data_IF_481236894454
#
_entry.id   IF_481236894454
#
_cell.length_a   1.000
_cell.length_b   1.000
_cell.length_c   1.000
_cell.angle_alpha   90.00
_cell.angle_beta   90.00
_cell.angle_gamma   90.00
#
_symmetry.space_group_name_H-M   'P 1'
#
loop_
_entity.id
_entity.type
_entity.pdbx_description
1 polymer ?
#
# COMPACT_ATOMS: atom_id res chain seq x y z
N UNK A 1 -8.84 -2.09 -0.70
CA UNK A 1 -9.20 -0.60 -0.66
C UNK A 1 -10.68 -0.57 -0.48
N UNK A 2 -11.22 -0.32 0.91
CA UNK A 2 -13.08 -0.37 1.24
C UNK A 2 -13.75 0.24 -0.37
N UNK A 3 -13.22 1.81 -0.46
CA UNK A 3 -13.81 2.60 -1.57
C UNK A 3 -13.70 1.54 -2.92
N UNK A 4 -12.74 1.25 -3.11
CA UNK A 4 -12.76 0.33 -4.41
C UNK A 4 -12.55 1.24 -5.89
N UNK A 5 -13.28 1.23 -6.77
CA UNK A 5 -13.31 1.68 -7.69
C UNK A 5 -13.95 3.05 -7.86
N UNK A 6 -14.51 3.65 -6.41
CA UNK A 6 -15.09 4.91 -6.11
C UNK A 6 -14.12 6.10 -6.28
N UNK A 7 -12.78 5.52 -6.18
CA UNK A 7 -11.32 7.23 -6.35
C UNK A 7 -10.85 6.43 -7.05
N UNK A 8 -10.83 6.99 -8.64
CA UNK A 8 -9.79 6.57 -10.05
C UNK A 8 -8.64 7.57 -9.80
N UNK A 9 -8.80 9.07 -9.38
CA UNK A 9 -7.76 9.65 -8.99
C UNK A 9 -6.88 8.54 -7.89
N UNK A 10 -7.14 7.77 -7.05
CA UNK A 10 -6.56 7.38 -6.01
C UNK A 10 -5.64 6.13 -6.29
N UNK A 11 -6.61 5.57 -7.60
CA UNK A 11 -5.79 4.30 -8.42
C UNK A 11 -4.94 4.91 -9.02
N UNK A 12 -5.16 5.94 -9.87
CA UNK A 12 -4.06 6.61 -10.75
C UNK A 12 -2.83 7.23 -10.15
N UNK A 13 -3.07 7.41 -8.67
CA UNK A 13 -1.96 7.96 -7.59
C UNK A 13 -0.93 6.73 -7.30
N UNK A 14 -1.24 5.45 -7.20
CA UNK A 14 -0.83 5.02 -6.59
C UNK A 14 -0.05 3.79 -7.75
N UNK A 15 -0.86 4.34 -9.20
CA UNK A 15 -0.31 2.87 -9.95
C UNK A 15 1.01 4.24 -10.84
N UNK A 16 1.22 5.72 -10.26
CA UNK A 16 2.05 6.37 -10.91
C UNK A 16 3.63 6.15 -9.98
N UNK A 17 2.81 6.14 -8.60
CA UNK A 17 4.01 5.69 -7.33
C UNK A 17 4.83 4.82 -7.56
N UNK A 18 4.06 3.70 -7.62
CA UNK A 18 4.71 2.13 -7.69
C UNK A 18 5.25 1.85 -9.12
N UNK A 19 4.77 2.44 -9.96
CA UNK A 19 5.73 2.09 -11.31
C UNK A 19 7.30 1.59 -11.70
N UNK A 20 7.58 1.04 -12.27
CA UNK A 20 9.00 0.78 -12.47
C UNK A 20 9.79 0.20 -11.19
N UNK A 21 8.49 -0.05 -9.78
CA UNK A 21 9.62 -0.22 -8.54
C UNK A 21 9.13 -1.62 -8.15
N UNK A 22 9.41 -2.16 -7.02
CA UNK A 22 8.75 -3.34 -5.99
C UNK A 22 7.93 -2.82 -5.37
N UNK A 23 6.72 -3.84 -5.75
CA UNK A 23 5.29 -4.27 -4.41
C UNK A 23 5.78 -5.32 -3.73
N UNK A 24 5.71 -5.38 -2.55
CA UNK A 24 5.09 -5.82 -1.38
C UNK A 24 3.80 -5.93 -1.01
N UNK A 25 3.27 -7.32 -0.44
CA UNK A 25 1.74 -6.86 0.02
C UNK A 25 2.01 -8.72 0.61
N UNK A 26 0.80 -8.97 0.93
CA UNK A 26 0.34 -10.28 2.01
C UNK A 26 -0.49 -10.96 0.88
N UNK A 27 -0.20 -12.08 1.44
CA UNK A 27 -1.08 -12.98 0.77
C UNK A 27 -2.70 -12.62 0.34
N UNK A 28 -3.19 -11.95 1.39
CA UNK A 28 -4.99 -11.61 1.13
C UNK A 28 -5.02 -10.80 0.56
N UNK A 29 -3.75 -9.77 -0.09
CA UNK A 29 -3.90 -8.25 -1.08
C UNK A 29 -3.62 -9.27 -2.17
N UNK A 30 -3.04 -9.88 -2.60
CA UNK A 30 -2.30 -10.24 -4.01
C UNK A 30 -3.81 -11.17 -4.30
N UNK A 31 -4.24 -12.08 -3.30
CA UNK A 31 -6.11 -12.84 -3.66
C UNK A 31 -7.19 -11.80 -4.01
N UNK A 32 -6.77 -10.75 -3.66
CA UNK A 32 -7.75 -9.21 -3.34
C UNK A 32 -7.60 -8.59 -5.21
N UNK A 33 -6.35 -8.63 -5.34
CA UNK A 33 -6.05 -8.10 -7.11
C UNK A 33 -6.54 -9.14 -7.77
N UNK A 34 -7.22 -9.98 -7.81
CA UNK A 34 -7.08 -11.48 -8.50
C UNK A 34 -6.53 -12.73 -8.71
N UNK A 35 -5.09 -12.55 -7.70
CA UNK A 35 -3.66 -13.41 -8.33
C UNK A 35 -2.89 -12.99 -9.33
N UNK A 36 -2.67 -12.24 -10.06
CA UNK A 36 -1.96 -11.26 -10.55
C UNK A 36 -0.97 -10.21 -10.41
N UNK A 37 0.23 -10.57 -11.06
CA UNK A 37 0.98 -9.51 -10.70
C UNK A 37 0.51 -8.26 -11.24
N UNK A 38 0.90 -7.17 -10.83
CA UNK A 38 0.42 -5.76 -11.01
C UNK A 38 1.83 -5.78 -11.84
N UNK A 39 1.46 -4.64 -13.37
CA UNK A 39 2.07 -4.84 -14.72
C UNK A 39 3.03 -3.85 -14.28
N UNK A 40 4.45 -3.94 -15.53
CA UNK A 40 5.59 -3.03 -14.85
C UNK A 40 6.21 -2.61 -13.40
N UNK A 41 6.15 -4.26 -12.70
CA UNK A 41 6.63 -4.53 -11.13
C UNK A 41 6.72 -5.40 -11.09
N UNK A 42 8.13 -5.24 -10.22
CA UNK A 42 8.12 -6.81 -9.41
C UNK A 42 7.26 -7.10 -8.08
N UNK A 43 6.95 -7.96 -8.41
CA UNK A 43 5.56 -8.54 -7.27
C UNK A 43 6.21 -9.17 -6.35
N UNK A 44 6.61 -9.02 -4.91
CA UNK A 44 7.29 -10.10 -4.05
C UNK A 44 5.97 -10.46 -2.68
N UNK A 45 5.13 -11.05 -2.93
CA UNK A 45 4.14 -11.85 -2.11
C UNK A 45 4.47 -12.69 -0.56
N UNK A 46 4.12 -12.19 0.52
CA UNK A 46 4.50 -12.54 2.01
C UNK A 46 3.88 -13.55 1.71
N UNK A 47 3.84 -14.93 2.20
CA UNK A 47 3.23 -15.97 1.82
C UNK A 47 3.97 -17.35 2.46
N UNK A 48 3.45 -18.35 3.33
CA UNK A 48 4.79 -19.42 4.08
C UNK A 48 4.49 -20.37 2.81
N UNK A 49 4.01 -20.41 2.16
CA UNK A 49 3.74 -21.52 0.54
C UNK A 49 3.42 -20.24 -0.66
N UNK A 50 4.69 -20.62 -1.89
CA UNK A 50 4.65 -20.41 -2.95
C UNK A 50 3.18 -20.00 -3.64
N UNK A 51 3.20 -19.05 -4.26
CA UNK A 51 2.00 -18.50 -5.25
C UNK A 51 1.38 -19.31 -6.17
N UNK A 52 2.09 -19.96 -6.92
CA UNK A 52 2.67 -20.53 -8.27
C UNK A 52 2.29 -19.70 -9.78
N UNK A 53 1.71 -18.31 -9.15
CA UNK A 53 2.35 -17.63 -10.14
C UNK A 53 3.30 -16.98 -10.76
N UNK A 54 3.49 -17.11 -12.00
CA UNK A 54 4.87 -16.41 -12.71
C UNK A 54 4.75 -15.19 -12.30
N UNK A 55 6.15 -14.86 -12.08
CA UNK A 55 6.35 -12.92 -12.33
C UNK A 55 6.55 -12.92 -11.02
N UNK A 56 5.88 -13.90 -9.54
CA UNK A 56 5.67 -13.51 -8.41
C UNK A 56 6.68 -14.09 -7.54
N UNK A 57 7.64 -13.15 -6.71
CA UNK A 57 8.74 -13.77 -5.82
C UNK A 57 7.87 -14.27 -4.44
N UNK A 58 7.90 -15.05 -3.81
CA UNK A 58 7.53 -15.40 -2.25
C UNK A 58 8.43 -15.15 -1.69
N UNK A 59 8.12 -14.58 0.13
CA UNK A 59 8.86 -14.17 0.95
C UNK A 59 8.09 -14.69 2.11
N UNK A 60 8.77 -15.13 3.25
CA UNK A 60 8.44 -15.44 4.55
C UNK A 60 8.31 -14.79 5.25
N UNK A 61 8.47 -13.60 5.24
CA UNK A 61 8.31 -12.37 5.99
C UNK A 61 8.33 -11.04 5.28
N UNK A 62 8.41 -10.02 5.99
CA UNK A 62 8.64 -8.56 5.45
C UNK A 62 10.62 -8.36 5.15
N UNK A 63 10.86 -8.58 6.51
CA UNK A 63 12.67 -8.87 6.41
C UNK A 63 13.14 -9.63 5.34
N UNK A 64 12.51 -10.55 5.30
CA UNK A 64 12.94 -11.47 3.32
C UNK A 64 12.52 -11.04 2.50
N UNK A 65 11.43 -10.73 2.27
CA UNK A 65 11.18 -9.56 1.04
C UNK A 65 11.65 -8.41 0.50
N UNK A 66 12.19 -7.47 1.47
CA UNK A 66 12.96 -6.45 1.69
C UNK A 66 14.26 -6.90 1.18
N UNK A 67 14.47 -7.94 1.69
CA UNK A 67 16.06 -8.40 1.17
C UNK A 67 16.08 -8.91 -0.48
N UNK A 68 14.77 -9.19 -0.95
CA UNK A 68 15.06 -9.61 -2.38
C UNK A 68 14.15 -8.62 -3.39
N UNK A 69 14.57 -7.25 -2.50
CA UNK A 69 13.73 -5.98 -3.21
C UNK A 69 15.71 -5.40 -4.05
N UNK A 70 15.27 -4.51 -5.47
CA UNK A 70 15.85 -4.41 -6.22
C UNK A 70 16.17 -3.41 -6.43
N UNK A 71 14.83 -3.10 -6.35
CA UNK A 71 14.46 -1.24 -7.03
C UNK A 71 13.81 -0.38 -5.62
N UNK A 72 13.44 1.04 -5.74
CA UNK A 72 12.50 1.46 -4.69
C UNK A 72 11.07 0.68 -4.53
N UNK A 73 10.89 0.48 -3.59
CA UNK A 73 9.82 -0.64 -2.97
C UNK A 73 8.79 0.02 -1.83
N UNK A 74 7.64 -0.42 -2.39
CA UNK A 74 6.43 0.22 -2.15
C UNK A 74 5.61 -1.18 -0.94
N UNK A 75 5.32 -1.22 -0.16
CA UNK A 75 4.59 -1.74 0.85
C UNK A 75 3.21 -1.48 0.88
N UNK A 76 2.21 -2.41 0.15
CA UNK A 76 1.10 -2.09 -0.57
C UNK A 76 0.12 -2.72 0.01
N UNK A 77 0.12 -3.51 1.18
CA UNK A 77 -0.79 -4.15 2.08
C UNK A 77 -0.88 -5.58 2.65
N UNK A 78 -1.29 -6.20 3.52
CA UNK A 78 -2.12 -5.88 4.01
C UNK A 78 -2.24 -5.24 5.66
N UNK A 79 -3.15 -4.92 6.36
CA UNK A 79 -2.84 -4.25 7.43
C UNK A 79 -1.81 -5.24 8.78
N UNK A 80 -1.69 -6.61 8.70
CA UNK A 80 -0.33 -6.69 9.27
C UNK A 80 0.44 -6.67 9.24
N UNK A 81 0.75 -6.81 7.37
CA UNK A 81 2.22 -6.30 7.24
C UNK A 81 2.70 -4.55 7.13
N UNK A 82 1.36 -3.43 7.18
CA UNK A 82 1.56 -2.40 7.59
C UNK A 82 2.21 -2.29 8.62
N UNK A 83 1.40 -3.23 9.70
CA UNK A 83 2.12 -2.76 11.39
C UNK A 83 2.76 -3.35 11.16
N UNK A 84 3.55 -4.51 11.09
CA UNK A 84 5.11 -4.45 10.89
C UNK A 84 6.31 -3.86 10.08
N UNK A 85 5.74 -3.09 9.24
CA UNK A 85 6.19 -1.87 8.40
C UNK A 85 6.39 -0.89 8.93
N UNK A 86 5.93 -0.53 10.05
CA UNK A 86 6.18 0.90 10.58
C UNK A 86 6.75 0.31 11.95
N UNK A 87 7.16 -0.54 12.20
CA UNK A 87 8.60 -0.88 13.14
C UNK A 87 9.82 -1.14 12.31
N UNK A 88 10.11 -0.78 11.22
CA UNK A 88 11.17 -1.11 10.77
C UNK A 88 11.54 0.15 10.30
N UNK A 89 13.17 0.71 10.48
CA UNK A 89 13.47 2.13 10.51
C UNK A 89 13.80 2.49 9.24
N UNK A 90 13.95 1.52 8.27
CA UNK A 90 14.36 1.60 6.99
C UNK A 90 13.49 1.87 5.85
N UNK A 91 12.19 2.18 6.40
CA UNK A 91 10.93 2.43 5.65
C UNK A 91 10.85 3.68 6.48
N UNK A 92 11.00 4.75 5.84
CA UNK A 92 10.94 6.37 6.21
C UNK A 92 9.74 6.93 5.80
N UNK A 93 8.58 6.39 4.76
CA UNK A 93 7.75 7.31 4.47
C UNK A 93 6.45 6.29 4.14
N UNK A 94 5.45 7.28 4.08
CA UNK A 94 4.09 6.90 4.34
C UNK A 94 3.26 7.93 3.27
N UNK A 95 3.02 6.96 2.28
CA UNK A 95 2.14 7.55 1.16
C UNK A 95 0.24 7.48 1.47
N UNK A 96 -0.30 8.24 1.82
CA UNK A 96 -1.70 7.71 2.85
C UNK A 96 -2.51 8.46 1.56
N UNK A 97 -4.34 7.63 1.73
CA UNK A 97 -5.10 8.67 1.34
C UNK A 97 -5.81 8.43 2.57
N UNK A 98 -6.40 9.67 2.80
CA UNK A 98 -6.89 9.92 4.36
C UNK A 98 -8.58 10.42 2.96
N UNK A 99 -9.70 9.67 3.78
CA UNK A 99 -11.14 9.82 2.51
C UNK A 99 -12.20 10.32 3.92
N UNK A 100 -12.71 11.22 3.59
CA UNK A 100 -13.76 11.66 4.23
C UNK A 100 -14.77 10.82 4.08
N UNK A 101 -14.97 9.98 4.81
CA UNK A 101 -15.66 8.94 5.12
C UNK A 101 -15.71 7.80 5.51
N UNK A 102 -16.77 7.49 6.22
CA UNK A 102 -16.40 5.94 7.01
C UNK A 102 -17.04 4.68 6.45
N UNK A 103 -16.27 3.99 6.31
CA UNK A 103 -16.70 2.15 5.90
C UNK A 103 -16.45 0.94 6.84
N UNK A 104 -17.69 0.90 7.61
CA UNK A 104 -17.95 0.37 8.41
C UNK A 104 -17.72 -1.35 8.26
N UNK A 105 -18.34 -1.57 7.33
CA UNK A 105 -17.99 -3.01 6.48
C UNK A 105 -16.52 -3.25 6.02
N UNK A 106 -15.70 -2.42 6.31
CA UNK A 106 -14.05 -2.84 5.86
C UNK A 106 -14.04 -3.66 6.91
N UNK A 107 -13.04 -4.50 6.27
CA UNK A 107 -12.14 -5.49 7.46
C UNK A 107 -11.12 -5.65 7.11
N UNK A 108 -10.53 -4.56 6.52
CA UNK A 108 -8.74 -3.99 6.48
C UNK A 108 -8.80 -2.41 6.63
N UNK A 109 -7.81 -2.11 7.72
CA UNK A 109 -7.55 -1.04 8.26
C UNK A 109 -6.60 -0.76 8.55
N UNK A 110 -5.66 0.44 7.68
CA UNK A 110 -4.05 0.97 7.92
C UNK A 110 -4.25 0.94 9.72
N UNK A 111 -3.11 0.65 9.91
CA UNK A 111 -2.66 0.94 11.55
C UNK A 111 -2.95 2.51 11.67
N UNK A 112 -2.68 2.79 13.05
CA UNK A 112 -2.89 4.38 13.72
C UNK A 112 -1.51 4.85 13.33
N UNK A 113 -1.13 5.83 13.11
CA UNK A 113 0.03 6.30 12.31
C UNK A 113 0.34 7.48 13.57
N UNK A 114 1.55 6.58 14.14
CA UNK A 114 2.22 7.33 15.70
C UNK A 114 2.80 8.97 15.22
N UNK A 115 1.95 10.10 15.56
CA UNK A 115 2.18 11.40 15.26
C UNK A 115 3.87 11.60 16.50
N UNK A 116 4.11 10.57 17.61
CA UNK A 116 5.89 10.98 17.65
C UNK A 116 6.79 10.73 17.16
N UNK A 117 6.58 9.63 16.28
CA UNK A 117 7.66 9.10 15.21
C UNK A 117 7.27 9.12 13.86
N UNK A 118 6.25 9.77 13.39
CA UNK A 118 6.34 10.30 11.76
C UNK A 118 5.45 11.93 11.58
N UNK A 119 6.05 12.40 10.74
CA UNK A 119 5.78 13.99 10.63
C UNK A 119 4.81 14.11 9.23
N UNK A 120 3.96 14.70 9.53
CA UNK A 120 3.04 14.92 8.02
C UNK A 120 3.72 16.16 7.56
N UNK A 121 4.33 16.09 5.85
CA UNK A 121 5.25 16.67 5.32
C UNK A 121 5.04 17.56 4.15
N UNK A 122 3.42 16.62 3.46
CA UNK A 122 3.18 17.28 2.60
C UNK A 122 1.19 16.87 2.32
N UNK A 123 0.37 17.38 2.42
CA UNK A 123 -1.13 17.49 2.42
C UNK A 123 -1.73 17.80 1.00
N UNK A 124 -2.29 17.11 -0.19
CA UNK A 124 -2.87 17.77 -1.08
C UNK A 124 -4.47 17.56 -1.32
N UNK A 125 -5.36 18.42 -1.06
CA UNK A 125 -6.66 18.28 -1.25
C UNK A 125 -7.29 17.90 -2.68
N UNK A 126 -8.53 16.68 -2.84
CA UNK A 126 -8.94 16.12 -3.67
C UNK A 126 -10.40 16.33 -3.08
N UNK A 127 -11.39 17.48 -4.09
CA UNK A 127 -12.67 17.41 -3.41
C UNK A 127 -13.47 16.05 -4.38
N UNK A 128 -14.44 15.87 -3.47
CA UNK A 128 -15.58 14.73 -4.35
C UNK A 128 -15.66 15.31 -5.84
N UNK A 129 -16.19 14.96 -7.01
CA UNK A 129 -15.97 15.03 -8.09
C UNK A 129 -17.51 14.01 -9.37
N UNK A 130 -17.52 14.33 -10.32
CA UNK A 130 -18.25 13.28 -11.26
C UNK A 130 -17.49 11.83 -10.84
N UNK A 131 -16.24 11.63 -10.83
CA UNK A 131 -15.56 10.12 -11.14
C UNK A 131 -15.32 10.11 -9.67
N UNK A 132 -14.81 10.78 -8.72
CA UNK A 132 -14.65 10.34 -7.50
C UNK A 132 -15.39 10.90 -6.04
N UNK A 133 -16.10 10.38 -5.96
CA UNK A 133 -17.30 9.67 -5.02
C UNK A 133 -16.78 10.54 -3.47
N UNK A 134 -15.97 10.54 -3.12
CA UNK A 134 -15.65 10.68 -1.82
C UNK A 134 -14.84 12.53 -1.90
N UNK A 135 -14.46 13.03 -0.96
CA UNK A 135 -13.41 13.86 -0.57
C UNK A 135 -12.36 13.28 -0.02
N UNK A 136 -10.87 13.38 -0.89
CA UNK A 136 -9.97 13.02 0.30
C UNK A 136 -8.76 13.93 -0.12
N UNK A 137 -7.90 13.28 1.17
CA UNK A 137 -6.45 14.00 0.84
C UNK A 137 -5.70 13.33 0.27
N UNK A 138 -3.92 13.13 -0.40
CA UNK A 138 -2.96 12.58 -0.33
C UNK A 138 -1.94 13.21 0.66
N UNK A 139 -1.71 12.30 1.42
CA UNK A 139 -1.03 12.77 2.20
C UNK A 139 0.37 11.84 2.21
N UNK A 140 1.29 12.83 2.96
CA UNK A 140 2.86 11.96 2.74
C UNK A 140 3.44 12.04 4.19
N UNK A 141 3.74 11.24 4.87
CA UNK A 141 4.33 11.60 6.55
C UNK A 141 5.71 10.97 6.07
N UNK A 142 6.86 11.67 6.31
CA UNK A 142 7.81 10.96 7.10
C UNK A 142 8.42 10.39 8.29
N UNK A 143 9.21 9.72 8.48
CA UNK A 143 9.97 8.94 9.87
C UNK A 143 10.89 10.20 10.12
N UNK A 144 10.32 10.96 11.77
CA UNK A 144 11.51 11.66 12.31
C UNK A 144 12.80 11.10 12.32
#
# INVERSE_FOLDING_TARGET
MPWGRSLPADLANFKRLTRNSNVIMGRKTFESIGSRPLPDRENIVISSKPTGVKKVLTAMNLRSALALSRYPTFIIGGSQVYKDALDIPEIDTIYATEIDAEFPDADTFFPEINMNIWEEVNRIHHPADAKNSYDFDFVTYKRK
#
